data_IF_540108322556
#
_entry.id   IF_540108322556
#
_cell.length_a   1.000
_cell.length_b   1.000
_cell.length_c   1.000
_cell.angle_alpha   90.00
_cell.angle_beta   90.00
_cell.angle_gamma   90.00
#
_symmetry.space_group_name_H-M   'P 1'
#
loop_
_entity.id
_entity.type
_entity.pdbx_description
1 polymer ?
#
# COMPACT_ATOMS: atom_id res chain seq x y z
N UNK A 1 16.85 4.66 -0.22
CA UNK A 1 15.65 4.56 -1.64
C UNK A 1 14.96 3.37 -1.43
N UNK A 2 14.10 3.28 -0.51
CA UNK A 2 12.98 1.93 -0.43
C UNK A 2 12.62 1.42 -2.14
N UNK A 3 12.03 0.27 -2.42
CA UNK A 3 12.06 -0.32 -3.71
C UNK A 3 13.09 -0.17 -5.16
N UNK A 4 13.96 0.12 -5.35
CA UNK A 4 14.71 0.20 -6.03
C UNK A 4 15.12 -1.22 -6.83
N UNK A 5 15.52 -2.36 -5.99
CA UNK A 5 15.40 -3.63 -6.56
C UNK A 5 14.69 -4.45 -6.53
N UNK A 6 13.93 -4.66 -5.65
CA UNK A 6 12.75 -5.12 -5.21
C UNK A 6 11.49 -4.29 -6.17
N UNK A 7 11.80 -3.51 -6.81
CA UNK A 7 10.75 -2.76 -7.72
C UNK A 7 10.85 -3.91 -9.28
N UNK A 8 12.10 -4.43 -9.06
CA UNK A 8 12.44 -5.01 -10.64
C UNK A 8 11.39 -6.18 -10.67
N UNK A 9 12.04 -6.79 -9.25
CA UNK A 9 11.56 -7.79 -9.02
C UNK A 9 10.05 -8.62 -8.34
N UNK A 10 9.19 -6.94 -8.08
CA UNK A 10 8.14 -6.88 -7.17
C UNK A 10 6.68 -7.88 -7.79
N UNK A 11 6.44 -7.50 -8.56
CA UNK A 11 5.61 -8.20 -9.33
C UNK A 11 5.79 -10.12 -9.74
N UNK A 12 7.05 -10.50 -8.92
CA UNK A 12 7.12 -11.73 -9.63
C UNK A 12 7.57 -12.57 -8.08
N UNK A 13 7.89 -11.48 -6.95
CA UNK A 13 7.68 -11.97 -5.62
C UNK A 13 6.15 -11.49 -4.59
N UNK A 14 5.79 -10.23 -4.73
CA UNK A 14 4.85 -10.12 -3.78
C UNK A 14 3.16 -9.88 -4.70
N UNK A 15 3.27 -9.92 -6.14
CA UNK A 15 2.29 -9.98 -6.67
C UNK A 15 1.17 -10.91 -6.53
N UNK A 16 0.00 -10.75 -6.15
CA UNK A 16 -0.79 -11.44 -5.85
C UNK A 16 -2.44 -11.38 -6.88
N UNK A 17 -2.63 -11.49 -7.95
CA UNK A 17 -3.61 -10.80 -8.92
C UNK A 17 -4.62 -11.09 -8.31
N UNK A 18 -4.86 -12.20 -7.79
CA UNK A 18 -6.34 -12.41 -6.63
C UNK A 18 -6.85 -11.73 -5.73
N UNK A 19 -5.80 -11.48 -4.52
CA UNK A 19 -5.78 -10.25 -3.89
C UNK A 19 -6.11 -8.77 -4.27
N UNK A 20 -5.33 -8.61 -4.87
CA UNK A 20 -5.90 -7.43 -6.46
C UNK A 20 -7.16 -7.18 -6.40
N UNK A 21 -7.69 -8.69 -7.16
CA UNK A 21 -8.70 -8.31 -7.38
C UNK A 21 -10.35 -8.12 -6.49
N UNK A 22 -9.68 -8.72 -5.17
CA UNK A 22 -10.59 -8.46 -4.24
C UNK A 22 -10.73 -7.52 -3.49
N UNK A 23 -9.47 -6.67 -3.33
CA UNK A 23 -8.98 -5.10 -3.51
C UNK A 23 -10.04 -4.22 -4.26
N UNK A 24 -10.51 -4.79 -5.55
CA UNK A 24 -11.28 -4.15 -7.02
C UNK A 24 -12.48 -3.95 -6.26
N UNK A 25 -12.68 -5.60 -6.37
CA UNK A 25 -14.27 -5.96 -6.32
C UNK A 25 -14.75 -5.06 -4.33
N UNK A 26 -14.35 -4.96 -3.64
CA UNK A 26 -14.10 -4.36 -2.93
C UNK A 26 -14.74 -3.03 -2.17
N UNK A 27 -13.66 -2.20 -3.18
CA UNK A 27 -14.00 -0.60 -3.20
C UNK A 27 -15.10 -0.72 -4.41
N UNK A 28 -15.09 -1.22 -5.39
CA UNK A 28 -16.77 -1.35 -6.30
C UNK A 28 -18.32 -1.49 -5.85
N UNK A 29 -18.19 -2.46 -4.37
CA UNK A 29 -18.79 -2.59 -3.71
C UNK A 29 -19.70 -1.05 -2.87
N UNK A 30 -18.28 -0.31 -3.00
CA UNK A 30 -18.41 0.67 -1.67
C UNK A 30 -18.27 2.13 -2.45
N UNK A 31 -18.40 2.27 -3.69
CA UNK A 31 -18.19 3.52 -4.33
C UNK A 31 -18.01 3.20 -5.91
N UNK A 32 -19.13 4.32 -6.84
CA UNK A 32 -19.27 3.66 -7.88
C UNK A 32 -18.10 4.76 -8.58
N UNK A 33 -17.98 4.32 -10.07
CA UNK A 33 -16.71 4.86 -10.72
C UNK A 33 -16.85 6.44 -10.50
N UNK A 34 -15.32 6.93 -10.41
CA UNK A 34 -15.41 8.34 -10.32
C UNK A 34 -14.10 8.70 -10.36
N UNK A 35 -13.66 10.09 -9.74
CA UNK A 35 -12.68 10.14 -10.17
C UNK A 35 -11.78 10.06 -8.77
N UNK A 36 -10.85 8.90 -8.99
CA UNK A 36 -10.02 8.85 -7.56
C UNK A 36 -8.35 8.86 -7.28
N UNK A 37 -7.53 8.98 -6.22
CA UNK A 37 -6.29 9.09 -5.96
C UNK A 37 -5.85 7.79 -5.44
N UNK A 38 -4.82 7.17 -5.34
CA UNK A 38 -4.41 6.38 -4.71
C UNK A 38 -2.75 6.56 -4.91
N UNK A 39 -2.49 6.26 -3.46
CA UNK A 39 -1.88 6.53 -2.71
C UNK A 39 -0.56 5.51 -2.37
N UNK A 40 0.73 5.17 -2.68
CA UNK A 40 1.57 3.98 -2.41
C UNK A 40 1.12 3.16 -3.57
N UNK A 41 0.67 3.81 -4.85
CA UNK A 41 -0.06 2.43 -6.08
C UNK A 41 1.26 1.58 -6.64
N UNK A 42 2.24 1.27 -5.68
CA UNK A 42 3.67 0.82 -6.51
C UNK A 42 3.61 0.46 -8.35
N UNK A 43 3.43 -0.89 -8.37
CA UNK A 43 3.60 -1.37 -9.83
C UNK A 43 2.18 -0.92 -11.13
N UNK A 44 1.43 -0.69 -10.09
CA UNK A 44 0.04 0.34 -11.02
C UNK A 44 -1.14 -0.71 -11.32
N UNK A 45 -1.01 -2.40 -10.74
CA UNK A 45 -1.65 -3.14 -10.68
C UNK A 45 -3.47 -2.71 -10.28
N UNK A 46 -3.70 -2.48 -9.43
CA UNK A 46 -4.80 -1.81 -8.96
C UNK A 46 -5.75 -0.79 -9.73
N UNK A 47 -4.44 -0.29 -10.04
CA UNK A 47 -4.93 1.55 -10.72
C UNK A 47 -5.64 0.85 -11.95
N UNK A 48 -4.70 0.10 -12.61
CA UNK A 48 -4.85 -0.72 -14.23
C UNK A 48 -6.42 -1.04 -14.13
N UNK A 49 -6.61 -1.90 -13.28
CA UNK A 49 -7.72 -2.69 -13.09
C UNK A 49 -9.53 -1.63 -12.92
N UNK A 50 -8.70 -0.73 -11.57
CA UNK A 50 -10.16 -0.22 -11.81
C UNK A 50 -10.23 1.35 -12.50
N UNK A 51 -9.36 1.37 -13.71
CA UNK A 51 -9.52 2.16 -14.88
C UNK A 51 -10.32 1.47 -15.46
N UNK A 52 -10.16 -0.15 -15.84
CA UNK A 52 -10.67 -0.54 -16.84
C UNK A 52 -12.26 -1.15 -16.25
N UNK A 53 -12.81 -0.68 -14.97
CA UNK A 53 -13.67 -0.47 -14.49
C UNK A 53 -14.80 0.74 -14.86
N UNK A 54 -13.24 1.35 -14.71
CA UNK A 54 -14.19 3.29 -15.57
C UNK A 54 -13.81 4.31 -14.29
N UNK A 55 -13.46 3.72 -13.31
CA UNK A 55 -12.44 4.65 -12.38
C UNK A 55 -11.87 5.58 -13.28
N UNK A 56 -11.98 7.08 -12.95
CA UNK A 56 -10.54 8.01 -13.64
C UNK A 56 -9.39 8.16 -12.45
N UNK A 57 -8.13 7.67 -12.48
CA UNK A 57 -7.53 7.96 -11.52
C UNK A 57 -6.16 8.87 -11.90
N UNK A 58 -5.73 9.12 -10.51
CA UNK A 58 -4.08 9.47 -10.32
C UNK A 58 -3.64 8.67 -8.92
N UNK A 59 -2.95 8.40 -9.28
CA UNK A 59 -1.95 7.29 -8.49
C UNK A 59 -0.59 7.88 -8.52
N UNK A 60 -0.07 7.69 -6.78
CA UNK A 60 1.27 8.29 -6.68
C UNK A 60 1.94 6.95 -6.20
N UNK A 61 3.60 6.95 -6.02
CA UNK A 61 4.36 5.81 -5.46
C UNK A 61 5.67 7.23 -5.26
N UNK A 62 6.44 6.91 -4.01
CA UNK A 62 7.42 7.12 -4.00
C UNK A 62 8.52 6.93 -4.14
N UNK A 63 8.49 5.44 -5.14
CA UNK A 63 9.79 5.02 -5.90
C UNK A 63 9.69 5.35 -6.99
N UNK A 64 10.51 5.99 -7.56
CA UNK A 64 10.57 6.33 -9.23
C UNK A 64 10.88 5.08 -10.02
N UNK A 65 11.48 4.35 -9.51
CA UNK A 65 11.21 2.73 -10.48
C UNK A 65 10.14 2.38 -10.22
N UNK A 66 9.18 2.10 -9.32
CA UNK A 66 7.93 1.28 -9.50
C UNK A 66 7.05 2.42 -10.20
N UNK A 67 7.06 3.92 -10.46
CA UNK A 67 6.32 4.65 -11.20
C UNK A 67 6.79 4.31 -12.35
N UNK A 68 7.81 4.54 -12.63
CA UNK A 68 8.14 3.94 -14.17
C UNK A 68 7.75 2.82 -14.65
N UNK A 69 7.59 2.10 -13.82
CA UNK A 69 7.02 0.36 -14.35
C UNK A 69 5.59 0.26 -14.29
N UNK A 70 4.92 1.14 -13.27
CA UNK A 70 3.05 1.41 -13.41
C UNK A 70 3.37 2.28 -15.18
N UNK A 71 3.84 3.16 -15.42
CA UNK A 71 3.78 4.19 -16.44
C UNK A 71 4.06 3.12 -18.11
N UNK A 72 5.00 1.99 -18.00
CA UNK A 72 5.56 1.13 -18.59
C UNK A 72 4.13 -0.04 -19.12
N UNK A 73 3.38 -0.42 -18.16
CA UNK A 73 2.28 -1.16 -18.51
C UNK A 73 0.81 -0.19 -18.93
N UNK A 74 0.97 0.74 -18.47
CA UNK A 74 -0.33 2.32 -18.89
C UNK A 74 -0.64 2.13 -20.44
N UNK A 75 -0.51 1.56 -21.22
CA UNK A 75 -0.86 1.76 -22.64
C UNK A 75 -1.35 2.65 -23.61
N UNK A 76 -2.55 3.20 -22.72
CA UNK A 76 -2.95 3.97 -23.62
C UNK A 76 -2.82 5.69 -22.86
N UNK A 77 -1.97 5.65 -21.50
CA UNK A 77 -1.66 6.81 -21.01
C UNK A 77 -3.04 7.95 -19.98
N UNK A 78 -4.18 7.07 -20.03
CA UNK A 78 -5.19 6.93 -19.27
C UNK A 78 -5.21 7.36 -17.70
N UNK A 79 -3.97 6.97 -17.17
CA UNK A 79 -3.51 7.27 -15.96
C UNK A 79 -2.30 8.39 -15.60
N UNK A 80 -2.43 9.21 -14.59
CA UNK A 80 -1.63 10.18 -14.74
C UNK A 80 -0.59 9.28 -13.06
N UNK A 81 0.45 8.88 -13.46
CA UNK A 81 1.41 8.59 -12.18
C UNK A 81 2.14 9.96 -11.69
N UNK A 82 2.83 9.63 -10.72
CA UNK A 82 2.86 10.91 -10.08
C UNK A 82 4.23 9.81 -9.18
N UNK A 83 5.72 10.58 -9.00
CA UNK A 83 6.76 9.96 -8.22
C UNK A 83 6.37 11.04 -7.09
N UNK A 84 5.93 10.86 -5.76
CA UNK A 84 5.52 11.11 -4.29
C UNK A 84 5.40 11.07 -3.70
N UNK A 85 5.31 11.41 -2.39
CA UNK A 85 5.33 10.74 -0.63
C UNK A 85 3.83 11.40 -0.93
N UNK A 86 3.24 10.25 -0.50
CA UNK A 86 1.87 9.89 0.11
C UNK A 86 1.53 11.38 1.52
N UNK A 87 2.81 11.25 1.95
CA UNK A 87 2.29 12.44 3.47
C UNK A 87 1.83 14.01 2.94
N UNK A 88 2.63 13.78 1.37
CA UNK A 88 2.07 15.01 0.74
C UNK A 88 1.60 15.58 -0.57
N UNK A 89 0.38 15.61 -0.96
CA UNK A 89 -0.79 15.62 -1.86
C UNK A 89 -0.63 17.09 -2.40
N UNK A 90 0.71 18.02 -2.64
CA UNK A 90 0.90 18.95 -2.99
C UNK A 90 0.31 18.78 -4.35
N UNK A 91 0.40 20.27 -4.75
CA UNK A 91 -0.68 20.36 -6.31
C UNK A 91 -1.26 19.22 -6.91
N UNK A 92 -2.07 18.63 -6.09
CA UNK A 92 -2.92 17.71 -6.33
C UNK A 92 -4.73 18.93 -6.14
N UNK A 93 -5.35 17.72 -7.01
CA UNK A 93 -6.78 18.30 -6.74
C UNK A 93 -7.71 17.45 -5.81
N UNK A 94 -8.86 17.64 -5.59
CA UNK A 94 -9.77 17.11 -4.70
C UNK A 94 -10.69 15.59 -5.40
N UNK A 95 -10.29 14.53 -4.92
CA UNK A 95 -10.89 13.63 -5.56
C UNK A 95 -12.28 12.88 -4.45
N UNK A 96 -13.38 12.08 -5.31
CA UNK A 96 -14.31 12.07 -4.94
C UNK A 96 -14.57 10.29 -4.22
N UNK A 97 -13.21 9.35 -3.78
CA UNK A 97 -12.49 8.69 -3.81
C UNK A 97 -10.81 8.21 -3.60
N UNK A 98 -10.14 8.47 -2.29
CA UNK A 98 -9.13 7.97 -2.32
C UNK A 98 -8.09 6.88 -1.88
N UNK A 99 -7.29 6.25 -1.90
CA UNK A 99 -6.94 4.81 -1.49
C UNK A 99 -5.62 4.46 -1.04
N UNK A 100 -5.36 4.07 0.21
CA UNK A 100 -3.88 3.91 0.32
C UNK A 100 -3.95 2.75 0.75
N UNK A 101 -3.71 1.35 0.14
CA UNK A 101 -3.98 -0.02 0.18
C UNK A 101 -2.52 -0.90 0.29
N UNK A 102 -2.42 -2.18 0.42
CA UNK A 102 -2.05 -3.36 0.48
C UNK A 102 -0.46 -2.81 1.66
N UNK A 103 -1.35 -2.61 2.65
CA UNK A 103 -0.11 -2.03 4.02
C UNK A 103 0.93 -0.99 3.89
N UNK A 104 0.28 0.21 2.91
CA UNK A 104 1.24 1.06 2.55
C UNK A 104 1.26 2.13 3.82
N UNK A 105 0.08 2.51 4.27
CA UNK A 105 -0.32 2.89 5.28
C UNK A 105 0.71 2.81 6.56
N UNK A 106 1.46 1.16 6.76
CA UNK A 106 2.26 0.85 7.77
C UNK A 106 3.80 1.72 7.46
N UNK A 107 4.06 1.85 6.27
CA UNK A 107 5.32 2.24 6.31
C UNK A 107 5.13 4.24 7.25
N UNK A 108 4.22 4.29 7.32
CA UNK A 108 4.34 5.75 8.35
C UNK A 108 4.50 5.50 9.83
N UNK A 109 5.43 5.65 10.15
CA UNK A 109 5.89 5.19 11.40
C UNK A 109 5.76 5.88 12.59
N UNK A 110 5.70 7.24 12.14
CA UNK A 110 5.67 8.24 13.81
C UNK A 110 4.41 8.77 13.67
N UNK A 111 3.38 8.50 14.66
CA UNK A 111 2.81 8.73 15.11
C UNK A 111 2.14 10.61 14.60
N UNK A 112 2.85 11.20 14.63
CA UNK A 112 2.49 12.84 14.64
C UNK A 112 2.35 12.75 13.02
N UNK A 113 2.86 12.05 12.44
CA UNK A 113 3.27 11.86 10.71
C UNK A 113 1.69 11.61 10.40
N UNK A 114 1.04 10.53 10.82
CA UNK A 114 -0.56 9.88 10.78
C UNK A 114 -1.18 11.14 11.22
N UNK A 115 -1.33 11.52 11.97
CA UNK A 115 -2.24 12.88 12.08
C UNK A 115 -1.95 13.94 11.47
N UNK A 116 -0.93 14.02 10.61
CA UNK A 116 -0.69 14.71 9.31
C UNK A 116 -1.10 14.28 8.22
N UNK A 117 -0.87 13.09 7.97
CA UNK A 117 -1.51 12.26 6.40
C UNK A 117 -2.52 12.60 6.51
N UNK A 118 -3.84 11.91 7.49
CA UNK A 118 -4.92 12.30 7.76
C UNK A 118 -5.82 13.30 7.64
N UNK A 119 -4.84 14.51 7.94
CA UNK A 119 -5.59 15.66 7.62
C UNK A 119 -5.12 16.19 6.28
N UNK A 120 -4.12 15.74 5.82
CA UNK A 120 -3.77 16.26 4.47
C UNK A 120 -4.77 15.53 3.46
N UNK A 121 -5.19 14.05 3.37
CA UNK A 121 -6.21 13.30 3.11
C UNK A 121 -7.66 13.88 3.49
N UNK A 122 -7.73 14.23 4.52
CA UNK A 122 -9.18 15.09 4.32
C UNK A 122 -9.38 16.63 3.62
N UNK A 123 -8.47 17.03 3.51
CA UNK A 123 -8.12 18.19 2.55
C UNK A 123 -8.27 18.22 1.39
N UNK A 124 -7.73 16.64 0.73
CA UNK A 124 -7.97 16.68 -0.71
C UNK A 124 -9.11 15.35 -1.19
N UNK A 125 -9.89 15.20 -0.53
CA UNK A 125 -11.33 14.28 -0.52
C UNK A 125 -12.48 15.19 -0.57
N UNK A 126 -13.21 15.10 -1.73
CA UNK A 126 -14.67 16.08 -1.93
C UNK A 126 -15.70 15.85 -0.51
N UNK A 127 -16.74 16.58 -0.70
CA UNK A 127 -17.64 16.52 0.61
C UNK A 127 -18.61 15.19 0.68
N UNK A 128 -18.38 14.29 0.74
CA UNK A 128 -18.79 13.04 0.95
C UNK A 128 -17.84 11.82 0.19
N UNK A 129 -16.76 12.20 -0.19
CA UNK A 129 -15.85 11.14 -0.78
C UNK A 129 -15.39 10.15 0.72
N UNK A 130 -15.31 9.28 -0.52
CA UNK A 130 -14.59 8.04 0.71
C UNK A 130 -13.07 7.82 0.47
N UNK A 131 -12.80 7.74 1.66
CA UNK A 131 -11.22 7.29 2.20
C UNK A 131 -10.87 5.68 2.39
N UNK A 132 -10.44 5.09 1.51
CA UNK A 132 -9.93 3.76 1.67
C UNK A 132 -8.73 3.40 2.22
N UNK A 133 -8.43 3.09 3.33
CA UNK A 133 -6.92 2.23 3.60
C UNK A 133 -7.08 1.11 4.42
N UNK A 134 -5.81 0.09 4.19
CA UNK A 134 -6.03 -1.05 5.37
C UNK A 134 -4.35 -0.66 6.20
N UNK A 135 -4.80 -1.37 6.91
CA UNK A 135 -3.42 -1.95 8.24
C UNK A 135 -3.58 -3.17 8.68
N UNK A 136 -1.97 -3.45 9.16
CA UNK A 136 -1.60 -4.58 10.18
C UNK A 136 -2.39 -4.52 10.98
N UNK A 137 -2.84 -5.23 11.47
CA UNK A 137 -3.50 -6.54 12.65
C UNK A 137 -2.59 -5.96 13.92
N UNK A 138 -2.73 -6.08 14.98
CA UNK A 138 -1.95 -6.45 16.05
C UNK A 138 -1.39 -8.13 16.40
N UNK A 139 -2.30 -9.12 15.75
CA UNK A 139 -1.85 -10.17 14.97
C UNK A 139 -0.71 -10.60 14.34
N UNK A 140 -0.44 -9.50 13.45
CA UNK A 140 1.04 -9.39 12.73
C UNK A 140 2.39 -9.09 13.34
N UNK A 141 2.48 -8.79 14.94
CA UNK A 141 3.33 -9.08 15.52
C UNK A 141 3.61 -10.15 15.89
N UNK A 142 2.25 -11.24 16.71
CA UNK A 142 2.67 -12.12 17.19
C UNK A 142 2.56 -13.67 16.04
N UNK A 143 2.46 -13.25 14.28
CA UNK A 143 2.89 -13.84 13.66
C UNK A 143 4.68 -13.91 13.33
N UNK A 144 5.29 -13.00 13.16
CA UNK A 144 6.38 -12.79 13.58
C UNK A 144 7.20 -12.23 14.34
N UNK A 145 7.04 -12.84 15.50
CA UNK A 145 7.77 -12.75 16.83
C UNK A 145 8.30 -13.63 16.56
N UNK A 146 8.92 -14.78 15.57
CA UNK A 146 9.96 -16.05 15.40
C UNK A 146 10.10 -15.41 13.74
N UNK A 147 11.42 -14.97 13.10
CA UNK A 147 12.01 -14.93 12.12
C UNK A 147 11.49 -16.24 10.90
N UNK A 148 10.69 -15.18 10.01
CA UNK A 148 10.31 -16.01 8.97
C UNK A 148 11.71 -16.01 8.06
N UNK A 149 11.70 -17.25 7.08
CA UNK A 149 12.80 -17.03 6.13
C UNK A 149 12.59 -17.66 5.15
N UNK A 150 12.62 -16.74 3.77
CA UNK A 150 12.10 -17.30 2.65
C UNK A 150 13.27 -17.23 1.64
N UNK A 151 13.51 -18.09 0.88
CA UNK A 151 14.61 -18.56 -0.40
C UNK A 151 14.43 -18.61 -1.54
N UNK A 152 14.61 -17.94 -2.76
CA UNK A 152 14.24 -18.35 -4.32
C UNK A 152 15.00 -18.24 -5.51
N UNK A 153 14.88 -18.63 -6.38
CA UNK A 153 15.40 -18.03 -7.48
C UNK A 153 14.50 -17.64 -8.86
N UNK A 154 14.54 -16.28 -9.01
CA UNK A 154 14.00 -15.73 -9.92
C UNK A 154 14.34 -16.06 -11.61
N UNK A 155 13.72 -15.97 -12.46
CA UNK A 155 13.73 -16.68 -14.12
C UNK A 155 15.32 -16.53 -14.59
N UNK A 156 15.67 -15.18 -14.30
CA UNK A 156 16.93 -14.15 -14.96
C UNK A 156 18.19 -15.23 -14.48
N UNK A 157 17.87 -16.29 -13.10
CA UNK A 157 19.02 -16.73 -12.33
C UNK A 157 19.58 -15.79 -11.12
N UNK A 158 19.19 -14.47 -10.88
CA UNK A 158 19.07 -14.02 -9.29
C UNK A 158 18.16 -14.64 -8.18
N UNK A 159 19.09 -15.25 -7.52
CA UNK A 159 18.17 -15.57 -5.91
C UNK A 159 18.19 -14.50 -5.42
N UNK A 160 17.32 -14.85 -4.59
CA UNK A 160 16.77 -13.78 -3.08
C UNK A 160 16.78 -14.41 -2.08
N UNK A 161 16.64 -13.99 -0.83
CA UNK A 161 16.35 -14.07 0.81
C UNK A 161 15.51 -13.26 0.93
N UNK A 162 14.66 -13.62 1.80
CA UNK A 162 13.93 -12.67 2.24
C UNK A 162 13.45 -13.15 3.73
N UNK A 163 13.68 -12.31 4.86
CA UNK A 163 13.05 -12.49 6.32
C UNK A 163 12.23 -11.68 6.46
N UNK A 164 11.33 -11.76 7.62
CA UNK A 164 10.56 -11.28 8.11
C UNK A 164 10.70 -11.38 9.96
N UNK A 165 10.82 -10.06 10.67
CA UNK A 165 10.85 -10.84 11.63
C UNK A 165 9.70 -9.56 12.63
N UNK A 166 9.45 -9.47 13.56
CA UNK A 166 8.57 -8.35 14.40
C UNK A 166 9.31 -8.32 15.72
N UNK A 167 9.09 -7.01 16.39
CA UNK A 167 10.21 -6.40 17.17
C UNK A 167 9.15 -5.41 18.18
N UNK A 168 9.03 -5.34 19.31
CA UNK A 168 8.13 -3.90 20.12
C UNK A 168 6.90 -3.97 18.87
N UNK A 169 6.53 -2.92 18.45
CA UNK A 169 5.79 -2.31 17.41
C UNK A 169 6.21 -2.57 16.13
N UNK A 170 6.93 -2.96 15.42
CA UNK A 170 7.48 -2.65 14.27
C UNK A 170 7.77 -4.22 13.60
N UNK A 171 7.79 -4.68 12.38
CA UNK A 171 7.60 -5.74 11.11
C UNK A 171 8.62 -4.85 10.27
N UNK A 172 9.89 -5.66 10.99
CA UNK A 172 11.18 -5.87 9.96
C UNK A 172 10.98 -6.47 8.68
N UNK A 173 11.46 -5.92 7.28
CA UNK A 173 11.50 -7.32 5.90
C UNK A 173 12.86 -6.79 5.55
N UNK A 174 13.67 -7.68 5.28
CA UNK A 174 14.85 -7.64 4.90
C UNK A 174 15.08 -8.53 3.79
N UNK A 175 15.26 -8.01 2.64
CA UNK A 175 15.62 -8.75 1.22
C UNK A 175 16.82 -8.79 0.85
N UNK A 176 17.71 -9.24 0.17
CA UNK A 176 18.73 -9.86 -0.25
C UNK A 176 19.07 -10.78 -1.57
N UNK A 177 18.91 -9.88 -2.73
CA UNK A 177 19.17 -10.18 -4.35
C UNK A 177 20.65 -10.81 -4.36
N UNK A 178 20.96 -11.84 -4.58
CA UNK A 178 22.13 -12.22 -5.18
C UNK A 178 22.29 -12.24 -6.82
N UNK A 179 23.18 -11.70 -7.16
CA UNK A 179 23.45 -11.35 -8.81
C UNK A 179 24.09 -11.66 -8.90
N UNK A 180 25.00 -12.32 -10.06
CA UNK A 180 26.59 -12.41 -10.57
C UNK A 180 27.90 -12.05 -10.01
N UNK A 181 27.71 -10.91 -9.69
CA UNK A 181 28.41 -9.72 -9.71
C UNK A 181 28.22 -8.60 -8.63
N UNK A 182 26.93 -8.55 -7.61
CA UNK A 182 26.93 -8.15 -6.39
C UNK A 182 25.46 -8.65 -5.90
N UNK A 183 25.40 -8.39 -4.62
CA UNK A 183 24.58 -8.32 -3.53
C UNK A 183 23.49 -7.55 -3.69
N UNK A 184 22.47 -7.32 -3.35
CA UNK A 184 21.89 -5.80 -3.32
C UNK A 184 20.84 -6.24 -2.00
N UNK A 185 21.13 -5.37 -1.04
CA UNK A 185 20.22 -5.92 0.05
C UNK A 185 18.80 -4.19 -0.04
N UNK A 186 17.52 -4.50 0.15
CA UNK A 186 16.76 -3.82 0.84
C UNK A 186 16.44 -3.87 2.67
N UNK A 187 15.66 -2.90 2.94
CA UNK A 187 15.28 -2.83 4.30
C UNK A 187 14.15 -2.17 4.41
N UNK A 188 12.89 -2.96 4.88
CA UNK A 188 11.66 -2.57 5.22
C UNK A 188 10.94 -2.54 6.35
N UNK A 189 10.78 -0.91 6.84
CA UNK A 189 10.14 -1.02 7.93
C UNK A 189 8.93 -0.81 8.66
N UNK A 190 7.81 -1.62 9.11
CA UNK A 190 6.39 -1.19 9.14
C UNK A 190 6.07 -0.94 10.45
N UNK A 191 5.22 -0.22 10.80
CA UNK A 191 4.20 -0.41 12.14
C UNK A 191 3.24 -0.57 12.36
N UNK A 192 3.08 -1.59 13.23
CA UNK A 192 1.36 -2.13 13.79
C UNK A 192 0.87 -1.14 14.79
N UNK A 193 -0.12 -0.47 14.33
CA UNK A 193 -0.75 0.48 15.23
C UNK A 193 -1.58 -0.21 16.34
N UNK A 194 -2.18 0.02 17.49
CA UNK A 194 -3.14 0.50 18.21
C UNK A 194 -4.48 0.71 17.69
N UNK A 195 -5.62 -0.50 17.39
CA UNK A 195 -6.71 0.00 16.61
C UNK A 195 -7.83 1.11 17.11
N UNK A 196 -7.57 1.18 18.56
CA UNK A 196 -8.22 2.15 19.38
C UNK A 196 -7.80 3.49 19.26
N UNK A 197 -6.16 3.55 19.36
CA UNK A 197 -5.60 4.37 19.01
C UNK A 197 -5.99 5.52 17.65
N UNK A 198 -5.68 4.22 16.30
CA UNK A 198 -6.04 4.63 15.23
C UNK A 198 -7.42 5.50 14.35
N UNK A 199 -8.58 4.83 15.20
CA UNK A 199 -9.51 5.30 15.34
C UNK A 199 -9.84 6.40 15.97
N UNK A 200 -9.38 6.58 16.92
CA UNK A 200 -9.44 8.17 17.52
C UNK A 200 -8.74 9.32 16.83
N UNK A 201 -7.94 8.64 16.42
CA UNK A 201 -7.28 9.57 15.53
C UNK A 201 -7.57 10.06 14.04
N UNK A 202 -7.92 8.77 13.36
CA UNK A 202 -8.72 8.88 12.04
C UNK A 202 -9.94 9.71 12.39
N UNK A 203 -11.01 9.66 13.83
CA UNK A 203 -12.16 10.32 13.82
C UNK A 203 -12.35 11.91 13.91
N UNK A 204 -10.95 12.50 13.88
CA UNK A 204 -10.36 13.84 14.30
C UNK A 204 -10.75 14.13 12.47
N UNK A 205 -10.72 13.72 11.49
CA UNK A 205 -11.05 13.99 10.32
C UNK A 205 -11.92 13.15 9.63
N UNK A 206 -12.70 11.89 10.04
CA UNK A 206 -13.34 11.32 9.33
C UNK A 206 -14.56 10.71 9.91
N UNK A 207 -15.58 10.31 9.20
CA UNK A 207 -16.59 9.58 10.01
C UNK A 207 -16.18 8.15 9.45
N UNK A 208 -15.69 6.99 10.77
CA UNK A 208 -15.47 5.55 10.27
C UNK A 208 -16.87 5.24 9.55
N UNK A 209 -17.25 4.66 8.42
CA UNK A 209 -18.36 4.28 8.34
C UNK A 209 -18.41 3.00 8.09
N UNK A 210 -17.16 1.48 8.04
CA UNK A 210 -16.72 1.07 8.13
C UNK A 210 -15.26 0.07 8.53
N UNK A 211 -15.40 -0.94 9.09
CA UNK A 211 -13.93 -1.46 9.45
C UNK A 211 -14.14 -2.93 9.24
N UNK A 212 -13.87 -3.67 8.41
CA UNK A 212 -13.43 -5.22 8.00
C UNK A 212 -12.65 -5.69 8.66
N UNK A 213 -12.14 -7.03 8.95
CA UNK A 213 -10.87 -7.39 8.06
C UNK A 213 -10.97 -8.72 7.13
N UNK A 214 -10.69 -8.62 6.36
CA UNK A 214 -10.37 -9.31 5.26
C UNK A 214 -11.66 -9.16 3.99
N UNK A 215 -11.68 -7.82 3.95
CA UNK A 215 -13.11 -7.70 3.37
C UNK A 215 -13.97 -8.00 3.63
N UNK A 216 -14.92 -8.50 3.84
CA UNK A 216 -16.26 -9.35 4.61
C UNK A 216 -16.43 -9.37 6.02
N UNK A 217 -15.35 -9.82 6.66
CA UNK A 217 -15.25 -10.34 8.41
C UNK A 217 -15.83 -8.40 8.94
N UNK A 218 -16.74 -8.61 9.67
CA UNK A 218 -17.51 -7.18 10.45
C UNK A 218 -16.44 -6.83 11.70
N UNK A 219 -15.33 -5.95 11.41
CA UNK A 219 -14.81 -5.82 12.57
C UNK A 219 -13.22 -6.14 12.43
N UNK A 220 -12.80 -6.32 13.88
CA UNK A 220 -11.45 -6.83 13.87
C UNK A 220 -11.65 -8.08 14.48
N UNK A 221 -11.33 -9.29 13.19
CA UNK A 221 -11.18 -10.60 13.97
C UNK A 221 -9.64 -10.93 14.48
N UNK A 222 -9.53 -11.50 15.35
CA UNK A 222 -8.20 -12.72 15.79
C UNK A 222 -7.85 -13.40 14.82
N UNK A 223 -6.50 -13.22 14.75
CA UNK A 223 -5.73 -13.99 13.90
C UNK A 223 -5.55 -13.27 12.29
N UNK A 224 -5.90 -12.13 12.17
CA UNK A 224 -5.35 -11.43 11.01
C UNK A 224 -4.56 -9.95 10.77
#
# INVERSE_FOLDING_TARGET
>A
MIYNTLAHYYDALVKDEEASREWVSWIESELAPCDCLELACGSGEITEMLVQKGYTMTALDLSEEMVKQAKSKNLEGSIEFLCQDMRHLNNLGSYSGIFCLCDSFNYILEKEEIDAFFHEVSQHLKPNGLFFFDTHSLDRLEEFDSEYNETGAFEDGCQYQWSIMAEDDYVYQDFAFYMKDKVIQEHHIQRVYDPKWLSDTLSKYFDILKVTTDFDIEGIAPGD
#
